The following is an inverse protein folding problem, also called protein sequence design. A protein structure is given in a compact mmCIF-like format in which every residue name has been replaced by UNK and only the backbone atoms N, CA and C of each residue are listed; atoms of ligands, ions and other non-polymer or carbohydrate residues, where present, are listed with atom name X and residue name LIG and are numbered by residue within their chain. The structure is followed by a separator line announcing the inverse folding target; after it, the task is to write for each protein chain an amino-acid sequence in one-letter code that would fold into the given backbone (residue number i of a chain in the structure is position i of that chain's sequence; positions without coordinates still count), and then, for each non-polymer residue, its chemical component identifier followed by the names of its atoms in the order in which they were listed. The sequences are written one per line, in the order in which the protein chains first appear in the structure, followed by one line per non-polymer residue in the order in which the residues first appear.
data_IF_032130040170
#
_entry.id   IF_032130040170
#
_cell.length_a   1.000
_cell.length_b   1.000
_cell.length_c   1.000
_cell.angle_alpha   90.00
_cell.angle_beta   90.00
_cell.angle_gamma   90.00
#
_symmetry.space_group_name_H-M   'P 1'
#
loop_
_entity.id
_entity.type
_entity.pdbx_description
1 polymer ?
#
# COMPACT_ATOMS: atom_id res chain seq x y z
N UNK A 1 -7.76 -4.33 11.37
CA UNK A 1 -7.56 -3.22 12.37
C UNK A 1 -5.54 -3.50 12.45
N UNK A 2 -5.15 -4.15 13.06
CA UNK A 2 -3.84 -3.74 13.20
C UNK A 2 -2.94 -3.08 12.14
N UNK A 3 -3.05 -3.69 10.80
CA UNK A 3 -1.98 -3.56 9.87
C UNK A 3 -2.18 -1.60 9.41
N UNK A 4 -3.54 -1.26 9.72
CA UNK A 4 -3.63 0.30 9.43
C UNK A 4 -2.97 1.04 10.76
N UNK A 5 -2.78 0.49 11.56
CA UNK A 5 -2.22 1.05 12.93
C UNK A 5 -0.60 1.07 12.33
N UNK A 6 -0.21 -0.11 12.34
CA UNK A 6 1.55 -0.39 11.75
C UNK A 6 1.59 0.44 10.67
N UNK A 7 0.94 1.11 9.55
CA UNK A 7 1.17 1.77 8.52
C UNK A 7 1.19 3.24 9.06
N UNK A 8 -0.22 3.84 9.71
CA UNK A 8 -0.17 4.96 10.49
C UNK A 8 1.07 5.28 11.14
N UNK A 9 1.64 4.70 12.40
CA UNK A 9 2.30 5.17 12.71
C UNK A 9 4.12 5.45 12.38
N UNK A 10 3.90 4.05 11.46
CA UNK A 10 5.12 4.53 10.14
C UNK A 10 5.11 5.33 9.59
N UNK A 11 4.18 6.06 9.51
CA UNK A 11 3.83 7.52 8.70
C UNK A 11 4.40 8.47 9.44
N UNK A 12 3.48 8.09 10.56
CA UNK A 12 3.95 9.32 11.44
C UNK A 12 5.23 9.55 11.84
N UNK A 13 6.15 8.41 12.20
CA UNK A 13 7.63 8.35 12.59
C UNK A 13 8.31 8.74 11.38
N UNK A 14 7.82 8.08 9.78
CA UNK A 14 8.36 9.26 9.20
C UNK A 14 8.40 10.68 8.90
N UNK A 15 7.46 11.24 9.16
CA UNK A 15 7.69 12.38 8.75
C UNK A 15 7.98 13.14 10.16
N UNK A 16 7.96 12.53 11.07
CA UNK A 16 8.73 13.03 12.51
C UNK A 16 10.17 12.79 12.24
N UNK A 17 11.23 11.89 11.43
CA UNK A 17 12.34 11.73 11.03
C UNK A 17 12.57 12.42 9.84
N UNK A 18 11.78 13.13 9.28
CA UNK A 18 11.93 14.31 8.37
C UNK A 18 12.20 15.47 8.77
N UNK A 19 11.53 15.84 9.50
CA UNK A 19 11.18 17.24 10.39
C UNK A 19 12.60 17.55 11.53
N UNK A 20 12.94 16.00 12.32
CA UNK A 20 14.00 15.99 12.75
C UNK A 20 15.54 16.40 12.25
N UNK A 21 15.37 15.54 10.60
CA UNK A 21 16.69 15.95 9.66
C UNK A 21 16.35 17.37 9.13
N UNK A 22 15.43 17.99 9.16
CA UNK A 22 15.26 19.37 8.41
C UNK A 22 16.43 20.48 9.55
N UNK A 23 15.32 20.54 10.87
CA UNK A 23 16.34 20.81 12.18
C UNK A 23 17.72 20.33 12.31
N UNK A 24 17.91 19.17 12.18
CA UNK A 24 19.29 19.40 12.42
C UNK A 24 20.53 19.85 11.37
N UNK A 25 19.85 19.58 9.93
CA UNK A 25 20.53 20.57 8.82
C UNK A 25 20.69 22.00 8.99
N UNK A 26 19.51 22.41 9.60
CA UNK A 26 19.48 23.89 9.74
C UNK A 26 20.34 23.91 10.92
N UNK A 27 20.70 23.19 12.10
CA UNK A 27 21.21 23.80 13.09
C UNK A 27 23.00 23.63 12.52
N UNK A 28 23.53 22.94 11.35
CA UNK A 28 24.61 22.65 10.86
C UNK A 28 25.00 23.85 10.07
N UNK A 29 23.90 24.06 9.40
CA UNK A 29 24.24 25.49 8.45
C UNK A 29 24.30 26.91 9.88
N UNK A 30 23.32 27.19 10.78
CA UNK A 30 23.71 27.95 11.60
C UNK A 30 25.04 27.73 12.56
N UNK A 31 25.72 26.84 13.09
CA UNK A 31 27.29 26.62 13.32
C UNK A 31 27.49 26.94 12.15
N UNK A 32 27.77 27.24 10.79
CA UNK A 32 28.74 27.66 9.49
C UNK A 32 29.40 26.43 9.32
N UNK A 33 29.57 25.32 9.79
CA UNK A 33 29.87 24.30 9.19
C UNK A 33 29.07 23.81 7.81
N UNK A 34 28.47 24.70 7.53
CA UNK A 34 27.81 24.29 6.03
C UNK A 34 26.65 25.67 5.28
N UNK A 35 26.66 25.81 4.18
CA UNK A 35 25.97 26.70 3.56
C UNK A 35 24.62 26.66 3.21
N UNK A 36 24.13 27.36 3.59
CA UNK A 36 22.49 27.17 3.53
C UNK A 36 21.76 26.25 2.17
N UNK A 37 22.95 26.41 1.31
CA UNK A 37 23.06 25.81 -0.41
C UNK A 37 22.98 24.73 -0.53
N UNK A 38 24.16 24.16 0.65
CA UNK A 38 24.26 22.83 0.82
C UNK A 38 23.78 21.99 1.84
N UNK A 39 22.66 23.18 2.67
CA UNK A 39 21.82 22.42 3.55
C UNK A 39 20.27 21.75 2.83
N UNK A 40 20.45 22.86 2.03
CA UNK A 40 18.66 22.77 1.45
C UNK A 40 18.70 21.56 0.03
N UNK A 41 20.27 21.45 -0.32
CA UNK A 41 20.55 20.31 -1.38
C UNK A 41 20.18 19.08 -1.03
N UNK A 42 21.15 19.00 0.66
CA UNK A 42 21.19 17.56 1.52
C UNK A 42 19.27 17.08 2.08
N UNK A 43 18.51 17.66 2.25
CA UNK A 43 17.39 18.13 2.81
C UNK A 43 16.93 17.22 1.31
N UNK A 44 16.75 18.33 0.12
CA UNK A 44 16.11 17.89 -1.16
C UNK A 44 16.40 16.01 -1.50
N UNK A 45 17.97 15.80 -1.23
CA UNK A 45 18.56 14.87 -1.48
C UNK A 45 17.89 13.31 -0.82
N UNK A 46 17.91 14.03 0.46
CA UNK A 46 17.43 12.81 1.03
C UNK A 46 15.91 12.70 1.18
N UNK A 47 14.99 13.86 1.07
CA UNK A 47 13.86 13.37 0.61
C UNK A 47 13.00 12.73 -0.60
N UNK A 48 14.13 13.21 -1.79
CA UNK A 48 13.84 12.51 -2.73
C UNK A 48 14.09 10.95 -2.84
N UNK A 49 14.85 10.89 -2.33
CA UNK A 49 15.75 9.28 -2.00
C UNK A 49 14.43 8.45 -1.18
N UNK A 50 13.69 8.89 -0.14
CA UNK A 50 13.11 8.98 0.98
C UNK A 50 11.96 8.12 -0.35
N UNK A 51 10.88 9.07 -1.29
CA UNK A 51 10.17 8.58 -1.56
C UNK A 51 10.38 7.54 -2.44
N UNK A 52 11.69 7.65 -3.17
CA UNK A 52 12.03 6.59 -4.24
C UNK A 52 12.08 5.23 -3.53
N UNK A 53 13.09 5.55 -1.90
CA UNK A 53 12.50 3.96 -1.68
C UNK A 53 11.50 3.69 -1.16
N UNK A 54 10.38 4.26 -0.85
CA UNK A 54 9.14 3.98 -0.24
C UNK A 54 8.01 3.52 -1.44
N UNK A 55 8.15 4.35 -2.43
CA UNK A 55 7.76 3.81 -3.87
C UNK A 55 8.31 2.35 -4.26
N UNK A 56 9.14 2.12 -3.86
CA UNK A 56 9.87 0.57 -4.02
C UNK A 56 9.14 -0.81 -3.32
N UNK A 57 9.13 -0.23 -1.99
CA UNK A 57 8.81 -1.16 -0.69
C UNK A 57 7.00 -0.98 -1.29
N UNK A 58 6.43 -0.54 -1.53
CA UNK A 58 5.11 -0.27 -1.88
C UNK A 58 4.93 -1.48 -3.06
N UNK A 59 5.86 -1.42 -4.28
CA UNK A 59 5.37 -2.24 -5.08
C UNK A 59 6.13 -3.54 -4.54
N UNK A 60 6.61 -3.72 -3.11
CA UNK A 60 7.38 -5.04 -3.17
C UNK A 60 6.43 -5.85 -2.51
N UNK A 61 5.99 -4.91 -1.95
CA UNK A 61 4.51 -5.40 -0.56
C UNK A 61 3.36 -5.60 -1.22
N UNK A 62 2.99 -4.79 -2.62
CA UNK A 62 1.87 -5.39 -3.49
C UNK A 62 2.53 -6.76 -3.93
N UNK A 63 3.26 -6.91 -4.44
CA UNK A 63 3.65 -8.22 -5.09
C UNK A 63 3.80 -9.33 -4.23
N UNK A 64 4.25 -9.00 -2.46
CA UNK A 64 4.22 -9.74 -2.03
C UNK A 64 2.65 -10.48 -1.33
N UNK A 65 1.56 -9.05 -1.21
CA UNK A 65 0.47 -9.40 -0.68
C UNK A 65 -0.57 -10.22 -1.78
N UNK A 66 -0.20 -10.48 -3.17
CA UNK A 66 -0.60 -10.75 -4.31
C UNK A 66 -0.05 -12.19 -4.38
N UNK A 67 1.19 -12.28 -4.33
CA UNK A 67 1.73 -14.11 -3.63
C UNK A 67 0.89 -14.62 -2.62
N UNK A 68 0.87 -14.11 -1.79
CA UNK A 68 0.01 -14.87 -0.50
C UNK A 68 -1.21 -14.88 -0.67
N UNK A 69 -2.24 -13.78 -1.48
CA UNK A 69 -4.04 -14.09 -1.24
C UNK A 69 -3.48 -15.50 -2.72
N UNK A 70 -2.54 -15.54 -3.86
CA UNK A 70 -2.71 -16.72 -4.90
C UNK A 70 -2.08 -17.90 -4.07
N UNK A 71 -1.18 -17.76 -3.00
CA UNK A 71 -0.63 -18.95 -2.25
C UNK A 71 -1.81 -19.65 -1.32
N UNK A 72 -2.55 -18.91 -0.75
CA UNK A 72 -3.71 -19.31 -0.34
C UNK A 72 -4.85 -19.33 -0.41
N UNK A 73 -4.99 -19.40 -1.94
CA UNK A 73 -6.46 -20.10 -3.03
C UNK A 73 -7.47 -19.20 -2.61
N UNK A 74 -7.42 -17.85 -2.00
CA UNK A 74 -8.20 -17.17 -1.54
C UNK A 74 -9.30 -17.12 -2.86
N UNK A 75 -10.45 -17.17 -2.86
CA UNK A 75 -11.19 -16.57 -4.14
C UNK A 75 -11.21 -15.24 -4.16
N UNK A 76 -10.79 -14.28 -5.29
CA UNK A 76 -11.03 -13.06 -5.55
C UNK A 76 -12.74 -12.27 -5.48
N UNK A 77 -13.07 -11.31 -5.37
CA UNK A 77 -14.46 -10.95 -5.34
C UNK A 77 -15.07 -11.25 -6.73
N UNK A 78 -14.23 -11.12 -7.59
CA UNK A 78 -14.69 -11.53 -9.23
C UNK A 78 -15.24 -12.71 -9.26
N UNK A 79 -14.09 -13.99 -8.33
CA UNK A 79 -14.36 -15.21 -8.52
C UNK A 79 -15.63 -15.08 -7.85
N UNK A 80 -16.27 -14.70 -6.78
CA UNK A 80 -17.40 -14.89 -6.37
C UNK A 80 -18.77 -14.50 -6.98
N UNK A 81 -18.58 -13.38 -7.53
CA UNK A 81 -19.24 -12.77 -8.54
C UNK A 81 -19.68 -14.32 -9.56
N UNK A 82 -18.68 -14.19 -10.18
CA UNK A 82 -18.86 -15.28 -11.03
C UNK A 82 -19.65 -16.51 -10.61
N UNK A 83 -19.45 -16.52 -9.55
CA UNK A 83 -20.25 -17.99 -8.91
C UNK A 83 -21.53 -17.73 -8.79
N UNK A 84 -21.76 -16.35 -8.40
CA UNK A 84 -23.11 -16.06 -7.75
C UNK A 84 -24.04 -16.12 -9.14
N UNK A 85 -23.16 -15.65 -10.24
CA UNK A 85 -24.13 -15.47 -11.79
C UNK A 85 -24.20 -17.31 -12.36
N UNK A 86 -23.21 -18.37 -11.87
CA UNK A 86 -23.78 -19.50 -12.22
C UNK A 86 -24.86 -19.98 -11.34
N UNK A 87 -24.63 -19.76 -10.24
CA UNK A 87 -25.82 -20.12 -9.23
C UNK A 87 -27.15 -19.46 -9.78
N UNK A 88 -26.84 -18.24 -9.81
CA UNK A 88 -28.44 -17.97 -10.25
C UNK A 88 -28.46 -18.28 -11.76
N UNK A 89 -27.78 -18.49 -12.65
CA UNK A 89 -28.16 -19.59 -14.11
C UNK A 89 -29.14 -21.12 -13.17
N UNK A 90 -28.14 -21.81 -13.14
CA UNK A 90 -28.89 -23.06 -12.42
C UNK A 90 -29.86 -23.24 -11.61
N UNK A 91 -29.97 -22.29 -10.78
CA UNK A 91 -31.25 -22.15 -10.35
C UNK A 91 -32.45 -21.71 -11.39
N UNK A 92 -32.45 -20.90 -12.38
CA UNK A 92 -33.23 -20.81 -13.03
C UNK A 92 -33.41 -22.02 -14.04
N UNK A 93 -32.55 -22.50 -14.35
CA UNK A 93 -32.47 -23.87 -15.14
C UNK A 93 -33.33 -24.70 -14.61
N UNK A 94 -33.09 -24.83 -13.29
CA UNK A 94 -33.66 -25.97 -12.27
C UNK A 94 -34.99 -25.84 -12.24
N UNK A 95 -35.45 -24.67 -12.40
CA UNK A 95 -36.77 -23.59 -11.76
C UNK A 95 -38.02 -24.38 -13.34
N UNK A 96 -37.19 -23.91 -14.48
CA UNK A 96 -37.94 -23.90 -15.79
C UNK A 96 -37.57 -25.99 -16.01
N UNK A 97 -37.02 -26.59 -15.56
CA UNK A 97 -37.11 -28.34 -15.43
C UNK A 97 -37.93 -29.09 -14.48
N UNK A 98 -38.38 -28.11 -13.44
CA UNK A 98 -39.42 -28.36 -12.74
C UNK A 98 -41.01 -27.89 -13.08
N UNK A 99 -40.74 -27.05 -13.98
CA UNK A 99 -42.01 -26.17 -14.24
C UNK A 99 -42.86 -27.37 -15.47
N UNK A 100 -41.79 -27.80 -16.23
CA UNK A 100 -41.59 -28.96 -16.90
C UNK A 100 -42.33 -30.03 -16.96
N UNK A 101 -42.08 -30.67 -15.86
CA UNK A 101 -42.50 -31.75 -15.02
C UNK A 101 -43.33 -31.97 -13.86
N UNK A 102 -44.03 -31.05 -13.47
CA UNK A 102 -45.33 -31.01 -13.00
C UNK A 102 -46.66 -30.62 -14.15
#
# INVERSE_FOLDING_TARGET
MAIFEIIRNAMLLGFGVQEKVREFVDEVVKKGELSESQGAKLVKEWTEKAEKNTEDISNSLNDLLKKTIDKMKLPSKEDLDKMNVQITELTERIKKLEEQKG
#
